data_IF_041317450259
#
_entry.id   IF_041317450259
#
_cell.length_a   1.000
_cell.length_b   1.000
_cell.length_c   1.000
_cell.angle_alpha   90.00
_cell.angle_beta   90.00
_cell.angle_gamma   90.00
#
_symmetry.space_group_name_H-M   'P 1'
#
loop_
_entity.id
_entity.type
_entity.pdbx_description
1 polymer ?
#
# COMPACT_ATOMS: atom_id res chain seq x y z
N UNK A 1 -4.49 0.36 9.52
CA UNK A 1 -5.81 -0.51 9.53
C UNK A 1 -6.80 -0.07 10.57
N UNK A 2 -8.38 -0.22 10.73
CA UNK A 2 -9.54 -0.03 11.24
C UNK A 2 -9.60 -0.78 12.20
N UNK A 3 -9.93 -0.40 13.32
CA UNK A 3 -9.93 -1.38 14.24
C UNK A 3 -11.92 -1.40 14.47
N UNK A 4 -12.87 -2.76 14.05
CA UNK A 4 -13.67 -3.32 13.35
C UNK A 4 -15.10 -2.96 13.90
N UNK A 5 -14.51 -3.13 15.74
CA UNK A 5 -15.62 -2.87 16.33
C UNK A 5 -15.77 -1.39 17.10
N UNK A 6 -15.03 -0.92 16.94
CA UNK A 6 -15.15 0.93 16.80
C UNK A 6 -15.78 1.37 16.13
N UNK A 7 -15.51 0.80 14.28
CA UNK A 7 -15.79 1.49 13.26
C UNK A 7 -17.29 1.05 13.16
N UNK A 8 -18.13 0.01 14.00
CA UNK A 8 -19.23 -0.46 13.73
C UNK A 8 -20.30 0.31 14.81
N UNK A 9 -19.71 0.59 15.69
CA UNK A 9 -20.29 1.58 16.71
C UNK A 9 -20.15 3.09 16.27
N UNK A 10 -19.89 3.15 15.21
CA UNK A 10 -19.77 4.97 14.91
C UNK A 10 -21.15 5.16 14.02
N UNK A 11 -21.84 6.29 13.49
CA UNK A 11 -22.89 6.15 12.95
C UNK A 11 -22.87 5.77 11.47
N UNK A 12 -23.83 5.06 11.01
CA UNK A 12 -23.32 4.24 9.83
C UNK A 12 -22.27 5.48 8.99
N UNK A 13 -23.00 6.70 8.37
CA UNK A 13 -22.71 7.98 7.22
C UNK A 13 -21.08 7.75 7.69
N UNK A 14 -20.95 8.07 9.22
CA UNK A 14 -19.65 8.64 9.45
C UNK A 14 -18.29 7.11 9.18
N UNK A 15 -18.90 6.20 9.30
CA UNK A 15 -18.17 4.96 9.23
C UNK A 15 -17.86 4.66 7.51
N UNK A 16 -19.43 4.96 6.88
CA UNK A 16 -18.82 4.72 5.58
C UNK A 16 -18.20 5.66 4.50
N UNK A 17 -17.89 7.20 5.31
CA UNK A 17 -17.09 8.13 4.76
C UNK A 17 -15.60 7.81 5.26
N UNK A 18 -15.46 7.17 6.85
CA UNK A 18 -14.03 7.24 6.75
C UNK A 18 -13.86 6.25 5.90
N UNK A 19 -14.25 4.65 5.48
CA UNK A 19 -13.94 3.69 4.96
C UNK A 19 -13.24 4.41 3.40
N UNK A 20 -14.53 5.42 2.59
CA UNK A 20 -14.62 5.63 1.51
C UNK A 20 -12.84 6.39 1.60
N UNK A 21 -13.00 7.53 2.45
CA UNK A 21 -11.50 8.42 2.36
C UNK A 21 -10.36 7.16 2.53
N UNK A 22 -10.28 6.16 3.68
CA UNK A 22 -8.98 5.26 3.41
C UNK A 22 -9.19 4.93 2.12
N UNK A 23 -10.07 3.81 1.42
CA UNK A 23 -10.11 3.80 0.10
C UNK A 23 -9.20 4.56 -1.07
N UNK A 24 -9.88 6.08 -1.58
CA UNK A 24 -9.56 7.20 -1.98
C UNK A 24 -7.94 7.21 -1.69
N UNK A 25 -7.65 7.37 -0.30
CA UNK A 25 -5.78 7.42 -0.10
C UNK A 25 -5.39 6.37 -0.61
N UNK A 26 -6.11 5.07 0.23
CA UNK A 26 -4.73 3.64 -0.74
C UNK A 26 -4.83 3.30 -1.70
N UNK A 27 -5.56 4.21 -2.55
CA UNK A 27 -5.62 3.55 -4.03
C UNK A 27 -5.10 4.82 -4.51
N UNK A 28 -4.61 5.83 -4.24
CA UNK A 28 -4.63 7.42 -5.02
C UNK A 28 -5.46 7.83 -5.82
N UNK A 29 -6.75 7.15 -6.06
CA UNK A 29 -7.81 7.33 -6.93
C UNK A 29 -8.75 8.93 -5.95
N UNK A 30 -9.04 9.89 -6.36
CA UNK A 30 -9.02 11.18 -5.93
C UNK A 30 -10.72 11.22 -5.92
N UNK A 31 -11.72 10.07 -6.65
CA UNK A 31 -13.40 9.57 -6.74
C UNK A 31 -13.31 8.95 -5.70
N UNK A 32 -14.69 8.78 -4.86
CA UNK A 32 -15.38 8.08 -3.77
C UNK A 32 -15.69 6.66 -4.61
N UNK A 33 -15.63 5.73 -4.16
CA UNK A 33 -16.29 4.52 -4.53
C UNK A 33 -17.59 5.03 -4.86
N UNK A 34 -18.78 4.10 -5.84
CA UNK A 34 -20.00 4.06 -5.20
C UNK A 34 -20.41 4.02 -4.48
N UNK A 35 -21.42 4.08 -3.57
CA UNK A 35 -22.43 4.29 -2.18
C UNK A 35 -22.36 2.68 -1.79
N UNK A 36 -23.54 2.30 -3.09
CA UNK A 36 -23.85 1.08 -2.99
C UNK A 36 -22.79 -0.29 -3.07
N UNK A 37 -21.44 -0.05 -3.41
CA UNK A 37 -20.71 -1.10 -3.72
C UNK A 37 -19.77 -0.82 -2.36
N UNK A 38 -19.56 0.17 -2.21
CA UNK A 38 -19.08 0.53 -0.76
C UNK A 38 -19.54 -0.29 0.78
N UNK A 39 -21.21 -0.26 0.27
CA UNK A 39 -22.21 -0.56 1.73
C UNK A 39 -21.69 -2.14 0.98
N UNK A 40 -22.04 -2.88 0.37
CA UNK A 40 -21.85 -4.37 0.13
C UNK A 40 -20.55 -4.54 0.41
N UNK A 41 -19.25 -4.00 0.34
CA UNK A 41 -18.35 -4.45 0.72
C UNK A 41 -17.92 -4.25 1.90
N UNK A 42 -18.55 -3.47 2.94
CA UNK A 42 -18.04 -3.40 4.15
C UNK A 42 -19.29 -4.49 5.10
N UNK A 43 -20.41 -4.67 4.51
CA UNK A 43 -21.10 -5.73 4.76
C UNK A 43 -20.31 -7.55 4.92
N UNK A 44 -20.10 -7.69 3.50
CA UNK A 44 -18.97 -8.98 3.07
C UNK A 44 -17.91 -8.73 4.09
N UNK A 45 -17.08 -7.87 4.38
CA UNK A 45 -16.04 -7.74 4.94
C UNK A 45 -16.30 -8.04 6.58
N UNK A 46 -17.55 -7.62 6.76
CA UNK A 46 -17.79 -7.96 8.34
C UNK A 46 -18.27 -9.21 8.66
N UNK A 47 -18.55 -9.82 7.48
CA UNK A 47 -18.78 -11.23 7.68
C UNK A 47 -17.67 -12.33 7.37
N UNK A 48 -16.37 -11.57 7.16
CA UNK A 48 -15.06 -11.87 7.71
C UNK A 48 -14.18 -12.11 5.53
N UNK A 49 -15.26 -11.92 4.70
CA UNK A 49 -15.30 -11.97 3.65
C UNK A 49 -14.05 -11.25 3.26
N UNK A 50 -12.88 -11.27 2.69
CA UNK A 50 -12.18 -10.52 1.99
C UNK A 50 -12.68 -9.92 0.28
N UNK A 51 -12.94 -8.69 0.04
CA UNK A 51 -13.14 -7.97 -0.90
C UNK A 51 -12.58 -6.97 -1.62
N UNK A 52 -12.49 -7.07 -3.10
CA UNK A 52 -12.10 -6.04 -4.17
C UNK A 52 -12.95 -4.81 -4.15
N UNK A 53 -12.77 -3.49 -3.79
CA UNK A 53 -12.95 -2.44 -4.12
C UNK A 53 -11.94 -1.58 -4.63
N UNK A 54 -12.38 -0.58 -5.49
CA UNK A 54 -11.32 0.50 -5.41
C UNK A 54 -10.16 0.26 -5.75
N UNK A 55 -9.59 -0.91 -6.53
CA UNK A 55 -8.30 -0.75 -6.35
C UNK A 55 -7.51 -1.14 -5.07
N UNK A 56 -8.58 -1.78 -4.11
CA UNK A 56 -7.59 -2.40 -2.60
C UNK A 56 -8.52 -3.50 -2.85
N UNK A 57 -8.10 -4.13 -1.86
CA UNK A 57 -8.60 -5.32 -0.93
C UNK A 57 -8.64 -4.72 0.64
N UNK A 58 -10.05 -5.16 0.79
CA UNK A 58 -10.25 -4.88 2.53
C UNK A 58 -10.97 -6.56 2.84
N UNK A 59 -10.34 -6.23 3.79
CA UNK A 59 -10.07 -7.94 4.75
C UNK A 59 -10.30 -7.96 6.39
N UNK A 60 -10.43 -8.80 6.97
CA UNK A 60 -10.23 -8.49 8.34
C UNK A 60 -8.95 -9.48 8.71
N UNK A 61 -7.77 -8.86 9.24
CA UNK A 61 -6.77 -9.32 10.10
C UNK A 61 -6.44 -9.10 11.55
N UNK A 62 -6.43 -10.24 12.34
CA UNK A 62 -6.33 -9.73 13.95
C UNK A 62 -7.08 -8.90 14.17
N UNK A 63 -8.74 -9.19 14.32
CA UNK A 63 -9.83 -8.43 14.73
C UNK A 63 -10.04 -7.19 14.05
N UNK A 64 -9.26 -6.60 12.82
CA UNK A 64 -8.73 -5.31 12.64
C UNK A 64 -9.68 -5.69 10.82
N UNK A 65 -9.93 -4.29 10.30
CA UNK A 65 -10.26 -4.29 9.05
C UNK A 65 -8.85 -3.79 8.60
N UNK A 66 -8.76 -3.98 7.53
CA UNK A 66 -7.21 -3.97 6.98
C UNK A 66 -7.86 -3.26 5.64
N UNK A 67 -7.13 -2.28 5.28
CA UNK A 67 -7.14 -1.94 3.46
C UNK A 67 -6.22 -2.14 2.75
N UNK A 68 -5.66 -2.31 1.72
CA UNK A 68 -4.61 -2.62 1.27
C UNK A 68 -4.81 -2.37 -0.50
N UNK A 69 -3.62 -2.32 -1.27
CA UNK A 69 -3.57 -1.76 -2.32
C UNK A 69 -3.48 -3.44 -2.96
N UNK A 70 -4.74 -3.53 -4.15
CA UNK A 70 -4.55 -4.38 -4.96
C UNK A 70 -3.53 -4.84 -5.52
N UNK A 71 -2.79 -5.88 -5.81
CA UNK A 71 -1.66 -6.08 -6.63
C UNK A 71 -2.23 -5.29 -8.18
N UNK A 72 -2.81 -6.03 -8.54
CA UNK A 72 -3.45 -5.97 -10.02
C UNK A 72 -3.62 -4.75 -10.65
N UNK A 73 -3.88 -3.74 -9.57
CA UNK A 73 -4.20 -2.44 -10.12
C UNK A 73 -2.63 -1.50 -9.87
N UNK A 74 -1.45 -2.28 -9.81
CA UNK A 74 -0.26 -1.60 -9.60
C UNK A 74 0.54 -2.60 -10.16
N UNK A 75 0.69 -3.80 -10.47
CA UNK A 75 1.38 -4.84 -11.15
C UNK A 75 2.25 -4.09 -12.60
N UNK A 76 1.89 -3.32 -13.22
CA UNK A 76 2.20 -2.95 -14.42
C UNK A 76 2.83 -1.40 -13.85
N UNK A 77 3.29 -1.08 -13.05
CA UNK A 77 3.71 0.47 -12.32
C UNK A 77 4.96 0.12 -12.18
N UNK A 78 6.05 0.60 -13.26
CA UNK A 78 7.23 0.82 -12.64
C UNK A 78 8.14 2.12 -12.83
N UNK A 79 8.11 2.76 -11.77
CA UNK A 79 9.28 3.90 -12.56
C UNK A 79 10.75 4.03 -12.11
N UNK A 80 11.76 4.49 -13.11
CA UNK A 80 13.58 4.71 -12.97
C UNK A 80 13.43 5.39 -11.39
N UNK A 81 14.55 4.19 -10.91
CA UNK A 81 15.00 5.29 -9.51
C UNK A 81 15.90 6.31 -9.66
N UNK A 82 15.53 7.20 -8.89
CA UNK A 82 15.81 9.13 -8.59
C UNK A 82 15.98 9.42 -7.30
N UNK A 83 16.70 10.17 -7.01
CA UNK A 83 16.54 10.80 -5.98
C UNK A 83 15.62 11.43 -4.66
N UNK A 84 14.17 11.24 -5.80
CA UNK A 84 13.21 11.38 -5.14
C UNK A 84 12.11 11.14 -6.70
N UNK A 85 11.50 9.66 -5.84
CA UNK A 85 10.35 8.70 -6.66
C UNK A 85 9.26 9.31 -5.75
N UNK A 86 7.84 9.68 -6.55
CA UNK A 86 6.67 9.05 -6.36
C UNK A 86 6.50 8.15 -7.18
N UNK A 87 6.27 7.02 -6.14
CA UNK A 87 4.93 5.81 -6.85
C UNK A 87 3.44 5.75 -6.61
N UNK A 88 2.90 5.09 -6.97
CA UNK A 88 1.24 5.27 -6.64
C UNK A 88 0.57 6.33 -6.20
N UNK A 89 1.08 7.28 -6.69
CA UNK A 89 1.18 8.73 -6.13
C UNK A 89 0.72 8.86 -4.65
N UNK A 90 1.65 8.01 -3.52
CA UNK A 90 1.33 8.00 -2.22
C UNK A 90 2.80 7.93 -1.62
N UNK A 91 3.62 6.85 -2.41
CA UNK A 91 4.81 6.68 -1.61
C UNK A 91 5.77 7.35 -2.64
N UNK A 92 6.17 8.00 -1.34
CA UNK A 92 7.48 8.97 -1.64
C UNK A 92 9.08 8.03 -1.30
N UNK A 93 10.11 8.20 -2.17
CA UNK A 93 10.91 7.18 -2.30
C UNK A 93 11.97 8.27 -1.61
N UNK A 94 12.66 8.60 -0.64
CA UNK A 94 13.72 9.65 -0.43
C UNK A 94 14.83 8.72 -0.12
N UNK A 95 16.49 9.18 -1.16
CA UNK A 95 17.67 8.57 -0.83
C UNK A 95 18.53 9.64 0.03
N UNK A 96 18.96 9.02 1.20
CA UNK A 96 19.80 9.85 2.06
C UNK A 96 20.57 10.78 1.59
N UNK A 97 21.30 9.56 -0.03
CA UNK A 97 22.52 9.87 -0.63
C UNK A 97 22.33 9.64 -1.37
N UNK A 98 22.72 10.60 -2.59
CA UNK A 98 23.12 10.69 -4.12
C UNK A 98 22.83 9.39 -4.54
N UNK A 99 21.86 8.86 -5.57
CA UNK A 99 22.07 8.02 -6.35
C UNK A 99 23.04 7.06 -6.94
N UNK A 100 23.93 6.14 -5.82
CA UNK A 100 24.89 5.39 -6.34
C UNK A 100 25.31 4.98 -7.75
N UNK A 101 26.18 5.09 -8.37
CA UNK A 101 26.32 4.52 -9.86
C UNK A 101 26.41 3.31 -10.55
N UNK A 102 26.03 2.19 -9.08
CA UNK A 102 25.59 0.67 -9.13
C UNK A 102 24.01 0.72 -9.52
N UNK A 103 23.42 1.79 -8.88
CA UNK A 103 21.83 1.69 -9.15
C UNK A 103 21.03 2.68 -10.28
N UNK A 104 22.07 2.04 -11.49
CA UNK A 104 21.73 2.34 -12.83
C UNK A 104 21.09 2.04 -13.34
N UNK A 105 19.70 2.11 -14.05
CA UNK A 105 18.87 1.50 -14.57
C UNK A 105 17.71 0.62 -13.32
N UNK A 106 18.06 0.79 -12.77
CA UNK A 106 16.92 0.33 -11.31
C UNK A 106 15.73 1.00 -11.02
N UNK A 107 14.50 0.24 -10.79
CA UNK A 107 13.23 0.54 -10.76
C UNK A 107 12.47 0.36 -9.33
N UNK A 108 11.99 1.51 -9.24
CA UNK A 108 10.55 1.04 -8.31
C UNK A 108 8.92 0.47 -8.55
N UNK A 109 8.90 -0.43 -8.50
CA UNK A 109 8.11 -1.59 -8.89
C UNK A 109 7.10 -2.46 -7.53
N UNK A 110 6.05 -3.13 -7.50
CA UNK A 110 5.38 -4.23 -6.79
C UNK A 110 6.37 -4.94 -6.45
N UNK A 111 6.12 -5.39 -5.21
CA UNK A 111 7.08 -6.89 -5.21
C UNK A 111 6.33 -7.58 -5.84
N UNK A 112 4.93 -7.95 -5.84
CA UNK A 112 4.55 -8.91 -6.36
C UNK A 112 4.45 -10.41 -5.78
N UNK A 113 4.04 -11.53 -6.29
CA UNK A 113 4.33 -12.90 -5.13
C UNK A 113 5.94 -13.46 -4.67
N UNK A 114 6.55 -13.27 -5.94
CA UNK A 114 7.89 -13.64 -5.88
C UNK A 114 8.51 -13.17 -4.73
N UNK A 115 8.97 -11.39 -4.84
CA UNK A 115 9.11 -10.73 -4.20
C UNK A 115 8.54 -10.57 -2.69
N UNK A 116 7.34 -10.91 -2.50
CA UNK A 116 7.17 -11.00 -1.40
C UNK A 116 7.61 -12.21 -0.44
N UNK A 117 7.46 -12.95 -1.26
CA UNK A 117 7.88 -14.80 -0.77
C UNK A 117 9.70 -14.22 -0.26
N UNK A 118 10.60 -13.51 -1.24
CA UNK A 118 11.96 -13.24 -0.94
C UNK A 118 11.95 -12.20 0.15
N UNK A 119 11.38 -11.54 0.21
CA UNK A 119 11.42 -10.17 1.51
C UNK A 119 10.80 -10.56 2.68
N UNK A 120 10.00 -11.70 2.71
CA UNK A 120 9.78 -12.35 4.04
C UNK A 120 10.56 -12.86 5.35
N UNK A 121 11.62 -13.34 5.08
CA UNK A 121 12.87 -13.28 5.97
C UNK A 121 13.58 -12.49 6.56
N UNK A 122 13.30 -11.05 5.91
CA UNK A 122 14.44 -9.58 6.23
C UNK A 122 13.09 -9.08 6.97
N UNK A 123 12.07 -8.93 6.88
CA UNK A 123 11.00 -8.27 7.50
C UNK A 123 11.11 -7.97 8.93
N UNK A 124 10.96 -6.83 9.50
CA UNK A 124 11.32 -6.40 10.77
C UNK A 124 9.58 -6.37 11.09
N UNK A 125 8.60 -6.27 10.69
CA UNK A 125 7.46 -6.22 10.88
C UNK A 125 6.40 -7.26 10.10
N UNK A 126 5.35 -7.65 11.11
CA UNK A 126 4.36 -8.76 10.61
C UNK A 126 3.53 -8.06 10.05
N UNK A 127 3.87 -7.92 8.72
CA UNK A 127 2.56 -7.85 7.29
C UNK A 127 2.53 -8.75 7.06
N UNK A 128 1.05 -8.73 6.92
CA UNK A 128 0.25 -9.96 5.38
C UNK A 128 0.83 -10.00 4.34
N UNK A 129 0.76 -11.21 3.56
CA UNK A 129 1.31 -11.57 2.63
C UNK A 129 0.82 -10.71 1.12
N UNK A 130 -0.55 -10.53 1.31
CA UNK A 130 -1.64 -10.26 0.69
C UNK A 130 -1.28 -8.49 0.82
N UNK A 131 -0.56 -8.39 1.25
CA UNK A 131 -0.40 -6.19 1.36
C UNK A 131 1.45 -6.15 1.20
N UNK A 132 1.84 -7.38 1.02
CA UNK A 132 3.24 -7.03 0.62
C UNK A 132 3.33 -7.39 -0.87
N UNK A 133 2.21 -7.98 -1.21
CA UNK A 133 3.04 -8.61 -2.91
C UNK A 133 2.52 -7.02 -4.05
N UNK A 134 1.56 -6.37 -3.21
CA UNK A 134 1.39 -4.46 -3.76
C UNK A 134 2.22 -3.42 -3.40
N UNK A 135 2.64 -3.87 -2.13
CA UNK A 135 4.13 -2.97 -1.86
C UNK A 135 5.41 -2.65 -2.59
N UNK A 136 5.59 -1.36 -2.85
CA UNK A 136 6.75 -1.14 -3.47
C UNK A 136 8.10 -1.38 -2.82
N UNK A 137 8.97 -1.92 -4.09
CA UNK A 137 10.70 -2.00 -4.00
C UNK A 137 11.08 -2.08 -4.77
N UNK A 138 12.66 -1.91 -4.34
CA UNK A 138 13.87 -1.47 -5.25
C UNK A 138 14.18 -2.67 -6.12
N UNK A 139 14.31 -2.53 -7.27
CA UNK A 139 14.84 -3.95 -7.96
C UNK A 139 15.97 -3.37 -9.27
N UNK A 140 17.02 -3.93 -9.58
CA UNK A 140 17.82 -3.43 -10.50
C UNK A 140 17.52 -4.04 -12.13
N UNK A 141 18.03 -3.74 -13.12
CA UNK A 141 17.87 -3.95 -14.20
C UNK A 141 17.34 -5.23 -14.89
N UNK A 142 17.91 -6.45 -13.77
CA UNK A 142 17.86 -7.48 -14.04
C UNK A 142 15.98 -7.98 -13.32
N UNK A 143 15.99 -7.40 -12.64
CA UNK A 143 14.45 -7.36 -11.70
C UNK A 143 14.71 -8.16 -10.43
N UNK A 144 15.93 -8.63 -10.10
CA UNK A 144 16.21 -8.70 -8.86
C UNK A 144 16.06 -7.86 -7.90
N UNK A 145 15.69 -8.26 -6.81
CA UNK A 145 14.83 -7.50 -5.94
C UNK A 145 16.10 -7.37 -5.10
N UNK A 146 16.30 -5.78 -4.99
CA UNK A 146 17.41 -5.16 -4.02
C UNK A 146 17.16 -5.40 -2.20
N UNK A 147 16.07 -4.13 -2.58
CA UNK A 147 15.53 -3.54 -1.07
C UNK A 147 14.33 -3.66 -1.23
N UNK A 148 13.57 -3.75 0.23
CA UNK A 148 11.95 -3.20 0.46
C UNK A 148 11.79 -2.00 1.78
N UNK A 149 12.36 -0.84 1.36
CA UNK A 149 12.86 0.53 2.02
C UNK A 149 11.56 0.70 3.21
N UNK A 150 11.70 0.61 4.30
CA UNK A 150 10.98 0.56 5.33
C UNK A 150 10.38 -0.46 6.06
N UNK A 151 10.69 -1.44 5.52
CA UNK A 151 10.04 -2.83 5.94
C UNK A 151 11.37 -3.87 6.27
N UNK A 152 12.56 -3.94 5.73
CA UNK A 152 13.73 -4.36 5.83
C UNK A 152 14.90 -3.55 6.51
N UNK A 153 15.58 -4.32 7.07
CA UNK A 153 17.43 -3.40 6.87
C UNK A 153 17.28 -2.88 5.53
N UNK A 154 18.01 -1.77 5.05
CA UNK A 154 18.04 -1.27 3.58
C UNK A 154 19.65 -1.20 3.11
N UNK A 155 20.44 -2.47 2.97
CA UNK A 155 20.96 -2.92 2.18
C UNK A 155 21.00 -2.55 0.57
N UNK A 156 21.60 -1.83 -0.57
CA UNK A 156 22.51 -1.30 -0.31
C UNK A 156 23.48 -0.19 0.01
N UNK A 157 22.10 0.97 0.23
CA UNK A 157 21.83 2.59 0.57
C UNK A 157 20.91 2.23 1.52
N UNK A 158 21.08 3.87 2.41
CA UNK A 158 19.71 4.37 2.99
C UNK A 158 18.49 4.71 2.20
N UNK A 159 17.61 4.24 1.97
CA UNK A 159 15.84 4.22 1.30
C UNK A 159 15.04 4.33 2.11
N UNK A 160 13.99 5.54 2.19
CA UNK A 160 12.96 5.55 3.30
C UNK A 160 11.58 5.78 2.41
N UNK A 161 10.64 4.74 2.15
CA UNK A 161 9.41 5.37 2.20
C UNK A 161 8.23 6.19 2.70
N UNK A 162 7.95 7.32 2.45
CA UNK A 162 7.26 8.09 3.52
C UNK A 162 5.50 8.08 2.47
N UNK A 163 4.73 7.86 3.11
CA UNK A 163 3.46 7.54 2.89
C UNK A 163 2.84 9.11 2.80
N UNK A 164 1.85 9.68 1.83
CA UNK A 164 1.24 11.12 1.88
C UNK A 164 0.38 10.55 3.10
N UNK A 165 0.60 11.85 4.16
CA UNK A 165 -0.47 11.51 5.81
C UNK A 165 -1.74 11.97 5.42
N UNK A 166 -2.93 10.83 5.98
CA UNK A 166 -4.15 10.71 5.62
C UNK A 166 -4.71 11.68 6.13
N UNK A 167 -4.46 11.97 7.21
CA UNK A 167 -5.50 13.58 7.55
C UNK A 167 -5.22 14.84 6.80
N UNK A 168 -4.31 14.74 6.08
CA UNK A 168 -4.27 15.70 4.89
C UNK A 168 -5.21 15.19 3.63
N UNK A 169 -5.56 14.04 3.38
CA UNK A 169 -6.61 13.49 2.53
C UNK A 169 -8.31 14.03 2.93
N UNK A 170 -8.34 13.78 4.21
CA UNK A 170 -9.80 14.25 5.01
C UNK A 170 -9.76 15.57 4.48
N UNK A 171 -9.04 16.47 4.72
CA UNK A 171 -9.01 18.18 4.01
C UNK A 171 -9.74 18.72 3.06
N UNK A 172 -8.94 17.71 1.57
CA UNK A 172 -9.39 18.44 0.13
C UNK A 172 -10.82 17.09 -0.31
N UNK A 173 -11.77 17.77 0.87
CA UNK A 173 -13.21 17.18 0.33
C UNK A 173 -14.15 17.85 0.97
#
# INVERSE_FOLDING_TARGET
>A
MIDLPTLFKQPTELADRLVAAALCWVSSNPYRPRYAALRRCLDAAAGGAAQSLHGCVLYQWKGRLRITREYQAVANMSVALAQKVLWDCRWHLRLAQPVPPKASGWVVKPLGEAGAQAARPFLTSDIPFRSLTSHPALFDQSGVLQTVPGLSKNPPFEAEFDLRPFDQSLINH
#
